data_IF_426975361878
#
_entry.id   IF_426975361878
#
_cell.length_a   1.000
_cell.length_b   1.000
_cell.length_c   1.000
_cell.angle_alpha   90.00
_cell.angle_beta   90.00
_cell.angle_gamma   90.00
#
_symmetry.space_group_name_H-M   'P 1'
#
loop_
_entity.id
_entity.type
_entity.pdbx_description
1 polymer ?
#
# COMPACT_ATOMS: atom_id res chain seq x y z
N UNK A 1 -10.18 20.74 -1.08
CA UNK A 1 -9.86 19.50 -0.28
C UNK A 1 -10.82 18.98 0.18
N UNK A 2 -12.15 19.45 0.90
CA UNK A 2 -13.38 18.38 1.46
C UNK A 2 -13.86 17.35 0.93
N UNK A 3 -13.68 16.89 -0.75
CA UNK A 3 -14.72 16.45 -1.21
C UNK A 3 -14.41 15.30 -2.71
N UNK A 4 -12.81 15.71 -2.70
CA UNK A 4 -12.67 14.48 -3.75
C UNK A 4 -12.69 13.39 -3.77
N UNK A 5 -12.39 12.47 -2.62
CA UNK A 5 -12.50 11.13 -2.14
C UNK A 5 -13.38 10.63 -1.50
N UNK A 6 -13.99 9.59 -1.43
CA UNK A 6 -15.45 9.20 -1.02
C UNK A 6 -15.28 7.77 -0.32
N UNK A 7 -15.02 7.47 0.94
CA UNK A 7 -14.96 5.90 1.11
C UNK A 7 -15.77 5.32 1.22
N UNK A 8 -15.61 3.94 0.38
CA UNK A 8 -17.08 2.79 0.02
C UNK A 8 -16.90 2.02 1.06
N UNK A 9 -15.83 1.28 1.72
CA UNK A 9 -15.66 -0.25 2.62
C UNK A 9 -14.67 -0.02 3.21
N UNK A 10 -14.17 -0.32 4.29
CA UNK A 10 -13.22 -1.05 5.15
C UNK A 10 -12.51 -2.43 4.33
N UNK A 11 -11.49 -2.37 3.57
CA UNK A 11 -10.59 -2.93 3.55
C UNK A 11 -9.37 -3.90 4.00
N UNK A 12 -8.55 -3.59 4.94
CA UNK A 12 -7.99 -3.66 5.89
C UNK A 12 -7.84 -2.82 7.15
N UNK A 13 -6.96 -3.75 8.01
CA UNK A 13 -6.89 -2.82 9.03
C UNK A 13 -5.26 -3.34 9.28
N UNK A 14 -4.23 -2.48 9.77
CA UNK A 14 -2.85 -2.55 10.08
C UNK A 14 -2.85 -2.38 11.76
N UNK A 15 -1.59 -2.59 11.53
CA UNK A 15 -0.97 -2.17 12.79
C UNK A 15 -1.14 -0.46 13.51
N UNK A 16 -0.77 0.16 12.52
CA UNK A 16 -0.99 1.44 12.85
C UNK A 16 -1.95 2.35 12.09
N UNK A 17 -2.83 1.40 11.81
CA UNK A 17 -3.92 2.50 10.55
C UNK A 17 -4.84 1.45 10.12
N UNK A 18 -5.90 2.08 9.74
CA UNK A 18 -7.62 1.08 8.91
C UNK A 18 -6.77 1.85 7.35
N UNK A 19 -7.34 1.26 6.40
CA UNK A 19 -7.53 1.11 5.22
C UNK A 19 -8.98 1.02 4.47
N UNK A 20 -9.17 1.85 3.68
CA UNK A 20 -10.68 2.17 2.87
C UNK A 20 -10.47 1.98 1.52
N UNK A 21 -11.16 1.34 0.57
CA UNK A 21 -11.75 1.42 -0.58
C UNK A 21 -12.36 2.66 -0.70
N UNK A 22 -11.89 3.82 -1.83
CA UNK A 22 -12.51 5.02 -1.84
C UNK A 22 -12.57 5.14 -3.56
N UNK A 23 -13.45 6.10 -3.49
CA UNK A 23 -14.45 6.48 -5.12
C UNK A 23 -13.50 8.04 -4.92
N UNK A 24 -13.06 8.39 -6.12
CA UNK A 24 -12.71 9.88 -6.66
C UNK A 24 -14.24 10.35 -6.91
N UNK A 25 -14.34 11.57 -6.39
CA UNK A 25 -15.61 12.15 -6.76
C UNK A 25 -15.90 12.65 -8.34
N UNK A 26 -14.63 13.02 -8.81
CA UNK A 26 -14.72 14.18 -9.78
C UNK A 26 -14.49 13.12 -10.91
N UNK A 27 -13.56 11.72 -11.06
CA UNK A 27 -12.90 11.49 -11.60
C UNK A 27 -13.75 9.73 -11.75
N UNK A 28 -14.36 9.20 -10.49
CA UNK A 28 -15.13 7.97 -10.60
C UNK A 28 -13.98 7.25 -10.35
N UNK A 29 -12.28 6.94 -10.29
CA UNK A 29 -11.64 6.06 -10.53
C UNK A 29 -11.46 5.63 -8.75
N UNK A 30 -10.96 4.60 -8.64
CA UNK A 30 -11.01 3.73 -7.51
C UNK A 30 -10.05 3.60 -6.60
N UNK A 31 -9.67 3.67 -5.53
CA UNK A 31 -8.31 4.07 -4.81
C UNK A 31 -8.38 3.25 -3.43
N UNK A 32 -7.17 2.83 -3.21
CA UNK A 32 -7.20 2.85 -1.36
C UNK A 32 -6.76 3.63 -0.83
N UNK A 33 -7.26 3.73 0.13
CA UNK A 33 -7.00 5.16 1.49
C UNK A 33 -6.37 4.48 2.63
N UNK A 34 -4.95 4.91 3.03
CA UNK A 34 -4.42 4.66 4.70
C UNK A 34 -4.63 5.72 5.55
N UNK A 35 -5.34 5.67 6.47
CA UNK A 35 -5.77 6.06 7.79
C UNK A 35 -5.21 6.04 8.68
N UNK A 36 -4.20 7.14 9.48
CA UNK A 36 -3.84 7.16 10.34
C UNK A 36 -4.01 7.87 11.61
N UNK A 37 -4.45 7.90 13.27
CA UNK A 37 -4.41 8.79 13.60
C UNK A 37 -3.37 10.15 14.01
N UNK A 38 -4.01 11.24 13.72
CA UNK A 38 -2.94 11.98 13.64
C UNK A 38 -2.66 12.44 15.40
N UNK A 39 -3.00 11.95 16.63
CA UNK A 39 -2.95 11.59 18.38
C UNK A 39 -2.30 10.49 18.27
N UNK A 40 -2.07 9.65 17.75
CA UNK A 40 -1.33 8.56 17.74
C UNK A 40 0.22 8.54 18.22
N UNK A 41 0.19 8.07 19.44
CA UNK A 41 1.68 7.92 19.94
C UNK A 41 2.86 7.18 18.90
N UNK A 42 2.57 6.51 18.07
CA UNK A 42 3.49 6.30 16.49
C UNK A 42 2.89 6.53 15.64
N UNK A 43 3.10 7.71 14.93
CA UNK A 43 2.95 8.21 13.59
C UNK A 43 3.81 7.41 12.80
N UNK A 44 3.79 6.25 11.57
CA UNK A 44 4.45 6.22 10.97
C UNK A 44 3.89 6.03 9.33
N UNK A 45 3.03 6.83 9.11
CA UNK A 45 2.24 7.10 7.52
C UNK A 45 3.15 8.16 6.58
N UNK A 46 3.48 9.09 7.64
CA UNK A 46 4.65 9.91 7.29
C UNK A 46 5.84 9.48 6.19
N UNK A 47 6.22 8.48 7.17
CA UNK A 47 7.39 7.69 7.03
C UNK A 47 7.46 6.86 5.30
N UNK A 48 6.14 6.33 5.29
CA UNK A 48 5.79 5.87 4.20
C UNK A 48 5.41 6.59 2.98
N UNK A 49 5.08 7.72 3.49
CA UNK A 49 4.75 8.82 2.34
C UNK A 49 6.16 9.31 1.90
N UNK A 50 6.97 9.38 2.73
CA UNK A 50 8.27 9.94 2.50
C UNK A 50 9.03 8.63 1.32
N UNK A 51 9.18 7.47 1.55
CA UNK A 51 9.69 6.00 0.92
C UNK A 51 8.95 6.18 -0.54
N UNK A 52 7.62 6.06 -0.48
CA UNK A 52 6.93 5.74 -1.81
C UNK A 52 6.82 7.38 -2.58
N UNK A 53 7.61 8.31 -1.83
CA UNK A 53 7.56 9.33 -2.82
C UNK A 53 8.78 9.33 -3.47
N UNK A 54 10.29 8.62 -2.84
CA UNK A 54 11.97 8.33 -3.51
C UNK A 54 11.16 7.27 -4.36
N UNK A 55 10.43 6.40 -3.78
CA UNK A 55 10.36 5.43 -5.16
C UNK A 55 9.11 5.87 -6.58
N UNK A 56 8.80 6.73 -6.37
CA UNK A 56 7.99 7.43 -7.59
C UNK A 56 8.95 7.55 -8.80
N UNK A 57 8.36 6.71 -9.62
CA UNK A 57 8.96 5.97 -10.90
C UNK A 57 8.96 4.78 -11.60
N UNK A 58 9.26 3.64 -10.15
CA UNK A 58 9.36 2.40 -9.70
C UNK A 58 7.92 1.70 -10.55
N UNK A 59 8.06 0.70 -11.05
CA UNK A 59 6.93 0.22 -11.79
C UNK A 59 6.50 -0.99 -10.96
N UNK A 60 7.17 -1.42 -9.77
CA UNK A 60 7.08 -2.53 -8.47
C UNK A 60 6.28 -1.64 -7.48
N UNK A 61 6.11 -0.77 -7.18
CA UNK A 61 5.40 0.04 -6.04
C UNK A 61 4.29 0.68 -6.03
N UNK A 62 3.09 0.49 -5.24
CA UNK A 62 1.63 0.85 -5.45
C UNK A 62 1.89 2.62 -5.90
N UNK A 63 1.47 2.92 -6.32
CA UNK A 63 1.13 4.67 -6.76
C UNK A 63 0.62 5.19 -6.03
N UNK A 64 1.63 6.31 -5.08
CA UNK A 64 1.09 6.91 -4.35
C UNK A 64 0.34 8.82 -4.95
N UNK A 65 -0.77 8.56 -4.90
CA UNK A 65 -1.91 9.56 -5.50
C UNK A 65 -1.60 11.01 -4.70
N UNK A 66 -2.33 11.07 -3.48
CA UNK A 66 -2.16 12.09 -2.60
C UNK A 66 -1.81 12.13 -1.14
N UNK A 67 -1.61 12.75 -0.52
CA UNK A 67 -1.69 12.51 0.77
C UNK A 67 -1.59 13.52 2.04
N UNK A 68 -1.68 13.78 2.81
CA UNK A 68 -2.40 14.89 3.74
C UNK A 68 -2.78 14.48 5.30
N UNK A 69 -3.58 15.98 5.77
CA UNK A 69 -3.93 15.53 7.29
C UNK A 69 -5.69 15.80 6.90
N UNK A 70 -6.74 15.29 7.81
CA UNK A 70 -7.74 16.30 7.72
C UNK A 70 -8.73 15.75 9.14
N UNK A 71 -9.17 16.49 9.73
CA UNK A 71 -9.15 16.58 10.94
C UNK A 71 -8.33 16.04 11.79
N UNK A 72 -8.76 15.34 12.69
CA UNK A 72 -7.82 14.30 13.51
C UNK A 72 -6.82 12.99 12.73
N UNK A 73 -6.75 13.01 11.14
CA UNK A 73 -6.39 11.94 10.59
C UNK A 73 -5.34 12.18 9.66
N UNK A 74 -4.40 11.45 9.87
CA UNK A 74 -3.30 11.57 8.60
C UNK A 74 -3.89 10.39 7.68
N UNK A 75 -3.42 11.47 6.10
CA UNK A 75 -4.48 9.93 5.29
C UNK A 75 -3.36 10.07 4.34
N UNK A 76 -3.50 9.40 3.59
CA UNK A 76 -2.92 8.65 2.45
C UNK A 76 -3.48 7.58 1.69
N UNK A 77 -3.76 8.51 -0.09
CA UNK A 77 -4.18 7.51 -1.00
C UNK A 77 -3.37 7.36 -2.02
N UNK A 78 -3.88 6.17 -2.21
CA UNK A 78 -3.06 4.85 -3.28
C UNK A 78 -3.58 4.44 -4.24
N UNK A 79 -3.03 3.73 -5.60
CA UNK A 79 -3.49 2.74 -5.78
C UNK A 79 -4.09 2.01 -5.42
N UNK A 80 -5.21 1.35 -5.60
CA UNK A 80 -5.76 -0.08 -5.39
C UNK A 80 -5.13 -1.37 -6.14
N UNK A 81 -4.23 -1.70 -4.94
CA UNK A 81 -3.54 -2.97 -5.91
C UNK A 81 -4.27 -3.99 -5.33
N UNK A 82 -4.37 -5.39 -6.36
CA UNK A 82 -4.99 -6.65 -6.10
C UNK A 82 -4.90 -7.00 -5.30
N UNK A 83 -5.54 -8.66 -4.99
CA UNK A 83 -5.47 -9.49 -4.20
C UNK A 83 -4.17 -9.80 -4.04
N UNK A 84 -3.80 -10.12 -2.79
CA UNK A 84 -2.17 -10.50 -2.28
C UNK A 84 -1.79 -11.88 -2.30
N UNK A 85 -0.42 -12.26 -2.12
CA UNK A 85 0.00 -13.58 -2.79
C UNK A 85 -0.70 -14.30 -2.04
N UNK A 86 -0.58 -14.29 -0.91
CA UNK A 86 -1.79 -15.48 -0.06
C UNK A 86 -3.23 -15.89 -0.52
N UNK A 87 -3.59 -14.27 -1.08
CA UNK A 87 -5.19 -15.36 -1.53
C UNK A 87 -4.46 -15.85 -3.18
N UNK A 88 -4.04 -15.19 -3.95
CA UNK A 88 -3.89 -15.55 -5.03
C UNK A 88 -3.74 -17.06 -4.99
N UNK A 89 -2.65 -18.12 -3.75
CA UNK A 89 -1.99 -18.68 -3.78
C UNK A 89 -3.20 -19.98 -3.57
N UNK A 90 -4.01 -19.08 -2.81
CA UNK A 90 -5.26 -20.34 -2.46
C UNK A 90 -5.59 -20.78 -3.78
N UNK A 91 -6.19 -19.61 -4.99
CA UNK A 91 -7.11 -19.53 -6.02
C UNK A 91 -6.16 -20.71 -6.97
N UNK A 92 -4.60 -20.75 -6.17
CA UNK A 92 -4.01 -21.98 -7.07
C UNK A 92 -3.77 -23.20 -6.76
N UNK A 93 -5.06 -23.63 -5.81
CA UNK A 93 -4.71 -25.19 -5.19
C UNK A 93 -3.60 -24.86 -3.88
N UNK A 94 -3.41 -23.87 -3.45
CA UNK A 94 -2.59 -23.74 -2.31
C UNK A 94 -0.80 -23.66 -2.63
N UNK A 95 -0.45 -23.81 -4.02
CA UNK A 95 0.41 -23.35 -4.03
C UNK A 95 0.95 -22.75 -5.64
N UNK A 96 2.14 -22.21 -6.13
CA UNK A 96 2.45 -21.64 -6.90
C UNK A 96 3.39 -22.78 -7.90
N UNK A 97 3.59 -22.54 -9.25
CA UNK A 97 4.32 -23.10 -10.35
C UNK A 97 5.82 -22.62 -9.95
N UNK A 98 6.37 -23.27 -10.95
CA UNK A 98 7.87 -22.69 -10.34
C UNK A 98 8.06 -21.71 -11.45
N UNK A 99 7.71 -21.31 -12.26
CA UNK A 99 7.49 -20.15 -13.06
C UNK A 99 7.00 -18.99 -12.67
N UNK A 100 5.38 -19.22 -11.77
CA UNK A 100 5.27 -18.17 -11.23
C UNK A 100 6.37 -17.55 -9.60
N UNK A 101 6.20 -18.52 -9.49
CA UNK A 101 7.57 -18.74 -8.28
C UNK A 101 8.47 -17.57 -8.02
N UNK A 102 9.51 -18.15 -9.62
CA UNK A 102 10.65 -17.22 -10.12
C UNK A 102 9.90 -16.20 -10.55
N UNK A 103 8.82 -15.66 -11.35
CA UNK A 103 8.42 -14.47 -11.61
C UNK A 103 8.39 -13.49 -10.02
N UNK A 104 7.42 -14.23 -9.56
CA UNK A 104 7.85 -13.12 -7.95
C UNK A 104 8.69 -12.96 -7.23
N UNK A 105 9.61 -13.96 -7.37
CA UNK A 105 10.69 -13.84 -6.71
C UNK A 105 11.86 -13.02 -7.22
N UNK A 106 11.51 -12.97 -8.54
CA UNK A 106 12.69 -11.47 -9.60
C UNK A 106 11.85 -10.10 -8.83
N UNK A 107 10.74 -10.11 -8.93
CA UNK A 107 9.83 -8.94 -8.48
C UNK A 107 10.29 -8.34 -6.95
N UNK A 108 10.32 -8.93 -6.21
CA UNK A 108 10.12 -9.18 -4.61
C UNK A 108 11.94 -8.81 -4.87
N UNK A 109 12.66 -9.33 -5.38
CA UNK A 109 13.72 -8.65 -5.21
C UNK A 109 14.36 -7.41 -5.58
N UNK A 110 13.57 -6.96 -6.61
CA UNK A 110 13.98 -6.16 -6.98
C UNK A 110 13.59 -4.88 -6.59
N UNK A 111 12.45 -4.71 -5.87
CA UNK A 111 11.70 -4.42 -5.01
C UNK A 111 12.52 -3.76 -3.82
N UNK A 112 13.29 -4.88 -3.35
CA UNK A 112 13.84 -4.75 -2.06
C UNK A 112 15.47 -4.04 -2.41
N UNK A 113 15.69 -4.17 -3.54
CA UNK A 113 17.24 -4.16 -3.93
C UNK A 113 16.91 -1.59 -4.44
N UNK A 114 15.44 -1.65 -5.11
CA UNK A 114 15.05 -0.42 -4.91
C UNK A 114 15.30 0.29 -3.46
N UNK A 115 14.49 -0.61 -2.56
CA UNK A 115 14.10 0.12 -1.27
C UNK A 115 15.62 0.13 -0.71
N UNK A 116 16.71 -0.81 -0.66
CA UNK A 116 17.99 -0.36 0.32
C UNK A 116 18.64 0.51 -0.54
N UNK A 117 18.86 0.51 -2.12
CA UNK A 117 19.76 1.58 -2.57
C UNK A 117 19.05 3.42 -2.23
N UNK A 118 17.79 3.59 -1.96
CA UNK A 118 17.21 4.93 -1.15
C UNK A 118 17.71 4.78 0.46
N UNK A 119 18.48 3.98 1.17
CA UNK A 119 18.74 3.56 2.88
C UNK A 119 17.84 3.22 3.58
N UNK A 120 16.85 2.30 2.95
CA UNK A 120 15.56 2.05 4.05
C UNK A 120 16.28 0.45 4.01
N UNK A 121 15.46 0.18 5.05
CA UNK A 121 15.24 -1.53 5.18
C UNK A 121 13.52 -1.59 5.21
N UNK A 122 13.02 -2.27 4.36
CA UNK A 122 11.50 -2.75 4.46
C UNK A 122 11.02 -3.24 6.08
N UNK A 123 11.88 -4.44 6.44
CA UNK A 123 11.74 -4.98 7.71
C UNK A 123 10.14 -5.97 7.95
N UNK A 124 9.57 -5.85 7.13
CA UNK A 124 8.30 -6.77 6.95
C UNK A 124 7.37 -7.41 5.91
N UNK A 125 8.34 -7.83 5.07
CA UNK A 125 8.62 -9.00 3.67
C UNK A 125 7.84 -10.00 3.92
N UNK A 126 6.19 -10.03 3.64
CA UNK A 126 5.49 -10.98 4.34
C UNK A 126 4.35 -11.30 2.96
N UNK A 127 3.93 -12.56 2.48
CA UNK A 127 2.74 -12.97 1.34
C UNK A 127 1.47 -12.10 1.72
N UNK A 128 1.15 -11.80 2.99
CA UNK A 128 -0.13 -11.06 3.38
C UNK A 128 -0.12 -9.64 3.65
N UNK A 129 -0.66 -8.77 2.91
CA UNK A 129 -0.88 -7.73 2.98
C UNK A 129 -1.62 -7.29 4.46
N UNK A 130 -0.41 -6.65 5.12
CA UNK A 130 -1.10 -5.63 6.12
C UNK A 130 -0.72 -4.28 6.05
N UNK A 131 0.14 -3.61 5.33
CA UNK A 131 0.52 -2.37 5.07
C UNK A 131 1.17 -2.26 3.99
N UNK A 132 0.99 -1.56 2.70
CA UNK A 132 1.50 -1.07 1.70
C UNK A 132 1.20 -1.78 0.73
#
# INVERSE_FOLDING_TARGET
MKDQWRLIHKIGEGAYGEIYSAKNTETNEIAAIKLERADSKKQVLKLEVAVLKKLRGSNYVCKLKTWGRHSDWNFMVMELCGENLSELRKYQGGKFDLVTTLQIGIQIITIIEEIHTLGYIHRDIKPVKHEI
#
